data_IF_853346376769
#
_entry.id   IF_853346376769
#
_cell.length_a   1.000
_cell.length_b   1.000
_cell.length_c   1.000
_cell.angle_alpha   90.00
_cell.angle_beta   90.00
_cell.angle_gamma   90.00
#
_symmetry.space_group_name_H-M   'P 1'
#
loop_
_entity.id
_entity.type
_entity.pdbx_description
1 polymer ?
#
# COMPACT_ATOMS: atom_id res chain seq x y z
N UNK A 1 6.73 -9.90 -17.84
CA UNK A 1 7.57 -8.89 -17.48
C UNK A 1 8.67 -10.09 -16.91
N UNK A 2 10.17 -9.52 -17.11
CA UNK A 2 11.18 -10.69 -16.84
C UNK A 2 10.90 -11.06 -15.05
N UNK A 3 11.46 -12.10 -14.49
CA UNK A 3 11.69 -12.37 -13.26
C UNK A 3 12.06 -11.03 -12.31
N UNK A 4 13.53 -10.54 -12.78
CA UNK A 4 14.19 -9.72 -12.15
C UNK A 4 13.41 -8.47 -12.06
N UNK A 5 12.94 -7.67 -13.03
CA UNK A 5 11.73 -6.93 -13.27
C UNK A 5 10.62 -6.88 -12.28
N UNK A 6 10.46 -8.15 -12.05
CA UNK A 6 9.09 -8.04 -11.13
C UNK A 6 9.68 -8.09 -9.45
N UNK A 7 10.89 -8.75 -9.46
CA UNK A 7 11.36 -8.46 -8.26
C UNK A 7 11.76 -7.17 -7.99
N UNK A 8 12.53 -6.23 -8.69
CA UNK A 8 12.69 -5.12 -8.64
C UNK A 8 11.44 -3.81 -8.71
N UNK A 9 10.41 -4.48 -9.46
CA UNK A 9 8.72 -3.54 -8.87
C UNK A 9 8.38 -3.96 -7.98
N UNK A 10 8.43 -5.34 -6.86
CA UNK A 10 8.21 -5.34 -6.16
C UNK A 10 8.58 -4.93 -4.72
N UNK A 11 10.43 -5.02 -4.89
CA UNK A 11 11.10 -3.86 -3.85
C UNK A 11 10.75 -2.41 -4.21
N UNK A 12 10.75 -1.94 -5.24
CA UNK A 12 10.15 -0.55 -5.13
C UNK A 12 8.77 -0.49 -4.58
N UNK A 13 7.40 -1.37 -4.79
CA UNK A 13 6.56 -1.25 -4.35
C UNK A 13 6.64 -0.91 -2.86
N UNK A 14 7.49 -2.00 -2.04
CA UNK A 14 7.49 -1.70 -0.84
C UNK A 14 8.18 -0.72 -0.27
N UNK A 15 9.39 0.06 -1.03
CA UNK A 15 10.10 1.28 -0.57
C UNK A 15 9.29 2.40 -0.67
N UNK A 16 8.69 3.14 -2.11
CA UNK A 16 7.62 3.40 -2.40
C UNK A 16 5.93 3.60 -1.77
N UNK A 17 5.69 2.09 -0.97
CA UNK A 17 4.34 2.12 0.16
C UNK A 17 4.44 2.99 0.80
N UNK A 18 6.01 2.38 1.97
CA UNK A 18 6.54 3.23 3.29
C UNK A 18 6.09 4.43 2.91
N UNK A 19 7.52 4.90 2.14
CA UNK A 19 7.42 6.50 1.99
C UNK A 19 5.85 7.37 1.37
N UNK A 20 5.14 6.87 0.50
CA UNK A 20 3.61 7.35 0.83
C UNK A 20 2.82 7.29 1.83
N UNK A 21 2.69 5.89 2.63
CA UNK A 21 1.79 5.82 3.68
C UNK A 21 2.84 6.49 5.01
N UNK A 22 3.58 6.81 4.81
CA UNK A 22 4.46 7.74 5.89
C UNK A 22 4.30 9.15 6.41
N UNK A 23 3.72 9.83 4.76
CA UNK A 23 3.52 11.02 4.28
C UNK A 23 2.05 11.30 4.32
N UNK A 24 1.54 10.06 4.81
CA UNK A 24 -0.67 10.24 4.66
C UNK A 24 -0.60 10.72 6.00
N UNK A 25 -1.65 11.83 5.96
CA UNK A 25 -1.91 11.86 7.55
C UNK A 25 -3.39 10.55 8.28
N UNK A 26 -3.07 9.82 9.08
CA UNK A 26 -3.97 8.53 9.34
C UNK A 26 -2.74 7.34 9.51
N UNK A 27 -3.33 6.81 10.89
CA UNK A 27 -2.86 6.24 11.34
C UNK A 27 -2.37 5.00 10.02
N UNK A 28 -1.06 4.59 10.12
CA UNK A 28 -0.74 3.22 9.10
C UNK A 28 -1.84 2.12 8.85
N UNK A 29 -2.35 1.68 7.74
CA UNK A 29 -2.73 0.87 7.46
C UNK A 29 -2.47 -0.90 8.32
N UNK A 30 -3.26 -1.00 8.97
CA UNK A 30 -3.26 -2.09 10.18
C UNK A 30 -2.42 -3.67 9.74
N UNK A 31 -2.42 -3.40 8.34
CA UNK A 31 -1.91 -4.73 7.99
C UNK A 31 -0.48 -4.45 7.17
N UNK A 32 0.46 -4.78 7.39
CA UNK A 32 1.47 -5.12 6.88
C UNK A 32 1.98 -5.07 5.57
N UNK A 33 0.89 -6.16 4.83
CA UNK A 33 1.32 -6.51 3.54
C UNK A 33 0.19 -5.78 2.64
N UNK A 34 -0.61 -4.64 2.55
CA UNK A 34 -1.13 -3.53 1.99
C UNK A 34 -0.25 -2.29 2.03
N UNK A 35 0.78 -2.35 2.82
CA UNK A 35 1.85 -0.94 2.49
C UNK A 35 2.25 -1.92 0.93
N UNK A 36 2.65 -3.05 0.40
CA UNK A 36 3.33 -3.19 -1.14
C UNK A 36 2.39 -3.39 -2.01
N UNK A 37 0.96 -4.08 -0.90
CA UNK A 37 0.20 -4.73 -2.27
C UNK A 37 -0.32 -3.89 -3.54
N UNK A 38 -1.05 -2.31 -2.17
CA UNK A 38 -1.69 -1.60 -3.10
C UNK A 38 -1.11 -0.58 -4.10
N UNK A 39 0.25 0.15 -3.73
CA UNK A 39 1.57 0.24 -4.22
C UNK A 39 1.95 -0.79 -5.68
N UNK A 40 2.21 -1.71 -5.61
CA UNK A 40 1.88 -2.97 -6.23
C UNK A 40 0.87 -2.61 -7.64
N UNK A 41 0.00 -3.20 -7.21
CA UNK A 41 -1.30 -2.97 -8.12
C UNK A 41 -1.42 -1.26 -9.09
N UNK A 42 -1.06 -0.60 -8.52
CA UNK A 42 -1.06 0.97 -9.34
C UNK A 42 0.47 0.62 -9.78
N UNK A 43 1.06 0.67 -9.82
CA UNK A 43 2.58 0.36 -10.52
C UNK A 43 2.31 -0.54 -11.67
N UNK A 44 1.69 -1.79 -11.68
CA UNK A 44 1.45 -2.36 -12.62
C UNK A 44 0.25 -2.27 -13.28
N UNK A 45 -0.32 -1.28 -13.11
CA UNK A 45 -1.46 -0.42 -13.82
C UNK A 45 -0.98 0.36 -14.61
N UNK A 46 -0.36 1.08 -13.57
CA UNK A 46 0.24 2.46 -14.78
C UNK A 46 1.20 1.90 -15.60
N UNK A 47 1.86 1.06 -15.88
CA UNK A 47 2.98 0.25 -16.57
C UNK A 47 2.09 0.26 -17.96
N UNK A 48 1.24 -0.67 -17.43
CA UNK A 48 0.64 -1.35 -18.65
C UNK A 48 -0.70 -0.32 -19.39
N UNK A 49 -0.83 0.62 -18.82
CA UNK A 49 -1.61 1.68 -19.49
C UNK A 49 -1.20 2.62 -19.98
N UNK A 50 -0.05 3.25 -19.35
CA UNK A 50 1.12 4.31 -19.65
C UNK A 50 2.25 3.89 -19.58
N UNK A 51 3.23 2.92 -20.08
CA UNK A 51 4.27 3.30 -20.14
C UNK A 51 5.25 4.40 -21.21
N UNK A 52 5.28 5.42 -20.40
CA UNK A 52 6.03 6.87 -21.11
C UNK A 52 6.88 7.25 -19.90
N UNK A 53 8.12 7.35 -20.52
CA UNK A 53 9.28 8.23 -20.03
C UNK A 53 10.15 7.51 -20.31
N UNK A 54 11.71 7.74 -19.17
CA UNK A 54 13.01 7.07 -18.81
C UNK A 54 12.48 5.65 -18.13
N UNK A 55 12.81 4.33 -19.24
CA UNK A 55 12.58 3.06 -18.54
C UNK A 55 13.88 3.19 -17.96
N UNK A 56 13.76 2.22 -16.52
CA UNK A 56 15.21 1.48 -15.99
C UNK A 56 14.43 -0.65 -15.53
N UNK A 57 15.32 -1.41 -16.92
CA UNK A 57 15.60 -2.42 -16.25
C UNK A 57 13.67 -2.80 -16.95
N UNK A 58 13.13 -2.33 -17.84
CA UNK A 58 12.05 -2.34 -18.40
C UNK A 58 10.57 -1.37 -17.15
N UNK A 59 11.09 -1.11 -16.72
CA UNK A 59 10.13 -0.30 -15.93
C UNK A 59 10.40 1.65 -16.03
N UNK A 60 9.13 2.18 -16.49
CA UNK A 60 8.78 3.56 -16.53
C UNK A 60 8.76 4.33 -15.14
N UNK A 61 10.01 5.13 -14.68
CA UNK A 61 10.24 5.82 -13.42
C UNK A 61 9.07 6.44 -13.10
N UNK A 62 8.55 7.34 -13.88
CA UNK A 62 7.42 8.30 -13.54
C UNK A 62 5.89 7.34 -13.69
N UNK A 63 5.48 6.47 -14.38
CA UNK A 63 4.21 5.74 -14.12
C UNK A 63 4.47 4.77 -12.81
N UNK A 64 5.71 4.20 -12.42
CA UNK A 64 5.50 3.92 -11.24
C UNK A 64 5.51 4.74 -10.10
N UNK A 65 6.25 5.60 -10.17
CA UNK A 65 5.91 6.58 -8.81
C UNK A 65 4.15 7.36 -8.44
N UNK A 66 4.12 7.61 -9.91
CA UNK A 66 2.19 8.31 -10.14
C UNK A 66 1.63 7.14 -9.61
N UNK A 67 1.95 6.09 -10.21
CA UNK A 67 0.92 4.63 -10.39
C UNK A 67 0.64 4.09 -8.75
N UNK A 68 2.33 4.01 -7.93
CA UNK A 68 2.27 3.87 -6.46
C UNK A 68 1.56 4.45 -5.86
N UNK A 69 1.44 6.27 -5.82
CA UNK A 69 0.78 7.22 -5.48
C UNK A 69 -0.65 7.33 -5.22
N UNK A 70 -1.14 6.66 -6.52
CA UNK A 70 -2.45 6.76 -7.16
C UNK A 70 -3.30 6.21 -6.31
N UNK A 71 -2.54 4.51 -6.28
CA UNK A 71 -3.12 3.50 -5.57
C UNK A 71 -2.69 3.52 -3.97
N UNK A 72 -2.10 4.13 -3.28
CA UNK A 72 -2.05 4.56 -1.81
C UNK A 72 -2.89 5.57 -1.45
N UNK A 73 -3.46 6.68 -2.38
CA UNK A 73 -4.26 7.72 -2.12
C UNK A 73 -5.73 7.02 -2.48
N UNK A 74 -6.12 5.96 -3.04
CA UNK A 74 -7.25 5.47 -3.10
C UNK A 74 -7.39 4.48 -2.52
N UNK A 75 -6.37 3.60 -1.57
CA UNK A 75 -6.53 2.76 -0.60
C UNK A 75 -7.20 3.43 1.35
N UNK A 76 -6.08 5.00 0.61
CA UNK A 76 -6.33 5.96 2.05
C UNK A 76 -7.64 6.29 1.99
N UNK A 77 -8.41 6.71 0.99
CA UNK A 77 -9.85 7.51 0.77
C UNK A 77 -10.68 6.75 1.31
N UNK A 78 -10.46 5.21 0.88
CA UNK A 78 -11.50 3.99 1.06
C UNK A 78 -11.12 3.75 2.87
N UNK A 79 -10.06 3.60 2.95
CA UNK A 79 -10.02 3.22 4.42
C UNK A 79 -10.45 4.18 5.32
N UNK A 80 -10.42 5.62 4.87
CA UNK A 80 -10.89 6.74 5.88
C UNK A 80 -12.51 6.78 5.62
N UNK A 81 -13.13 6.45 4.57
CA UNK A 81 -14.33 6.82 4.56
C UNK A 81 -14.96 5.61 4.91
N UNK A 82 -14.28 4.44 5.15
CA UNK A 82 -15.08 3.16 5.46
C UNK A 82 -14.87 3.19 7.49
N UNK A 83 -14.60 4.60 8.00
CA UNK A 83 -14.80 4.38 9.08
C UNK A 83 -14.21 3.28 10.27
N UNK A 84 -13.12 2.15 9.71
CA UNK A 84 -13.39 1.10 10.66
C UNK A 84 -14.11 1.02 12.22
N UNK A 85 -15.27 0.58 12.01
CA UNK A 85 -15.82 0.65 13.18
C UNK A 85 -15.06 -0.10 14.13
N UNK A 86 -14.94 0.86 15.76
CA UNK A 86 -14.01 0.81 16.85
C UNK A 86 -14.52 -0.53 17.36
N UNK A 87 -14.14 -1.96 16.62
CA UNK A 87 -14.48 -3.24 17.50
C UNK A 87 -13.76 -2.75 19.31
N UNK A 88 -14.52 -2.38 19.84
CA UNK A 88 -13.99 -2.13 21.29
C UNK A 88 -13.21 -3.22 21.61
N UNK A 89 -11.65 -3.07 21.62
CA UNK A 89 -10.85 -4.19 22.29
C UNK A 89 -11.38 -4.94 23.48
N UNK A 90 -11.63 -6.03 23.03
CA UNK A 90 -12.25 -7.23 23.90
C UNK A 90 -11.11 -7.03 25.56
N UNK A 91 -11.50 -5.95 25.68
CA UNK A 91 -10.82 -5.99 27.11
C UNK A 91 -11.21 -6.99 27.93
N UNK A 92 -9.67 -7.47 28.17
CA UNK A 92 -9.54 -9.15 28.63
C UNK A 92 -10.78 -9.51 30.09
N UNK A 93 -11.75 -10.67 29.65
CA UNK A 93 -12.40 -10.72 30.79
C UNK A 93 -11.74 -11.76 31.55
N UNK A 94 -11.08 -11.19 32.40
CA UNK A 94 -9.79 -11.82 33.58
C UNK A 94 -10.99 -11.63 34.58
N UNK A 95 -11.13 -13.05 35.57
CA UNK A 95 -12.21 -13.25 36.11
C UNK A 95 -12.49 -12.51 37.18
N UNK A 96 -13.31 -12.00 37.92
CA UNK A 96 -13.50 -12.07 39.30
C UNK A 96 -14.94 -13.22 39.20
N UNK A 97 -14.72 -14.37 40.28
CA UNK A 97 -15.09 -15.39 40.53
C UNK A 97 -15.60 -14.67 41.87
N UNK A 98 -16.74 -14.36 42.46
CA UNK A 98 -16.92 -14.21 44.18
C UNK A 98 -16.87 -15.38 44.52
N UNK A 99 -16.28 -15.27 46.07
CA UNK A 99 -15.94 -16.03 46.81
C UNK A 99 -17.30 -16.79 47.57
#
# INVERSE_FOLDING_TARGET
>A
MQIGTFLLMLALSYALGVLWYDLLPGKLAMKPWRVAAYPFLGMWVAEVFYPHGPAFGDLHIIPIAVGSLVAVIVDWIITTARHPATVPEYEGGLGTRPA
#
